data_IF_077668584568
#
_entry.id   IF_077668584568
#
_cell.length_a   1.000
_cell.length_b   1.000
_cell.length_c   1.000
_cell.angle_alpha   90.00
_cell.angle_beta   90.00
_cell.angle_gamma   90.00
#
_symmetry.space_group_name_H-M   'P 1'
#
loop_
_entity.id
_entity.type
_entity.pdbx_description
1 polymer ?
#
# COMPACT_ATOMS: atom_id res chain seq x y z
N UNK A 1 14.32 -7.21 -32.58
CA UNK A 1 13.36 -7.54 -31.14
C UNK A 1 14.30 -7.47 -30.24
N UNK A 2 14.19 -6.40 -29.62
CA UNK A 2 15.29 -6.28 -28.05
C UNK A 2 15.54 -7.00 -26.93
N UNK A 3 16.18 -7.53 -26.61
CA UNK A 3 16.07 -8.36 -25.55
C UNK A 3 16.37 -7.60 -23.94
N UNK A 4 15.36 -7.11 -23.56
CA UNK A 4 15.46 -6.87 -21.91
C UNK A 4 14.44 -7.45 -21.27
N UNK A 5 14.69 -8.43 -21.05
CA UNK A 5 13.72 -9.47 -20.29
C UNK A 5 14.44 -9.50 -19.14
N UNK A 6 13.15 -8.92 -18.03
CA UNK A 6 13.46 -9.33 -16.36
C UNK A 6 13.73 -10.87 -15.99
N UNK A 7 13.15 -11.61 -16.89
CA UNK A 7 13.31 -13.43 -16.80
C UNK A 7 14.62 -14.03 -16.67
N UNK A 8 15.30 -14.07 -15.75
CA UNK A 8 16.39 -14.85 -15.27
C UNK A 8 16.35 -15.30 -13.98
N UNK A 9 17.36 -15.89 -14.04
CA UNK A 9 18.33 -16.51 -12.01
C UNK A 9 18.82 -14.91 -11.69
N UNK A 10 19.43 -13.58 -12.39
CA UNK A 10 19.97 -12.66 -11.96
C UNK A 10 18.78 -11.74 -11.20
N UNK A 11 17.32 -11.93 -11.97
CA UNK A 11 16.62 -11.08 -11.66
C UNK A 11 16.45 -11.95 -9.84
N UNK A 12 16.11 -12.98 -9.65
CA UNK A 12 15.54 -14.03 -8.51
C UNK A 12 16.89 -13.15 -7.33
N UNK A 13 18.18 -13.13 -7.67
CA UNK A 13 18.86 -12.82 -6.73
C UNK A 13 18.51 -11.54 -6.30
N UNK A 14 18.84 -10.30 -7.00
CA UNK A 14 18.93 -8.84 -7.50
C UNK A 14 17.30 -8.61 -6.62
N UNK A 15 16.37 -9.51 -6.80
CA UNK A 15 15.53 -8.97 -6.12
C UNK A 15 14.90 -9.51 -4.62
N UNK A 16 16.20 -9.78 -3.73
CA UNK A 16 16.60 -10.54 -2.72
C UNK A 16 16.16 -11.95 -2.10
N UNK A 17 16.32 -13.15 -2.99
CA UNK A 17 16.45 -14.49 -2.61
C UNK A 17 17.62 -14.49 -2.30
N UNK A 18 17.56 -15.65 -1.88
CA UNK A 18 19.44 -16.32 -1.52
C UNK A 18 19.55 -17.06 -3.05
N UNK A 19 21.22 -17.19 -3.08
CA UNK A 19 21.68 -18.11 -3.91
C UNK A 19 20.61 -19.65 -4.17
N UNK A 20 20.66 -20.31 -2.80
CA UNK A 20 19.93 -21.28 -2.96
C UNK A 20 18.53 -21.32 -3.33
N UNK A 21 17.76 -20.27 -2.90
CA UNK A 21 16.53 -20.31 -3.63
C UNK A 21 16.17 -19.72 -4.60
N UNK A 22 16.93 -18.79 -5.56
CA UNK A 22 16.99 -18.49 -6.65
C UNK A 22 17.32 -19.66 -7.46
N UNK A 23 17.95 -20.42 -7.47
CA UNK A 23 18.82 -21.45 -8.71
C UNK A 23 17.27 -22.81 -8.43
N UNK A 24 16.73 -22.25 -7.16
CA UNK A 24 15.51 -23.55 -6.67
C UNK A 24 14.69 -23.11 -7.67
N UNK A 25 14.26 -21.67 -7.68
CA UNK A 25 13.07 -21.14 -8.38
C UNK A 25 13.16 -20.70 -9.90
N UNK A 26 14.56 -20.71 -10.18
CA UNK A 26 15.02 -21.08 -11.60
C UNK A 26 15.04 -22.08 -12.75
N UNK A 27 15.36 -23.25 -11.57
CA UNK A 27 15.89 -24.79 -12.21
C UNK A 27 13.93 -24.73 -12.45
N UNK A 28 13.26 -24.42 -11.51
CA UNK A 28 11.45 -24.62 -11.37
C UNK A 28 11.10 -24.22 -12.90
N UNK A 29 11.26 -22.98 -12.67
CA UNK A 29 11.00 -22.11 -14.24
C UNK A 29 11.47 -22.23 -15.40
N UNK A 30 12.77 -22.56 -15.79
CA UNK A 30 13.19 -22.93 -16.45
C UNK A 30 13.13 -24.81 -17.22
N UNK A 31 12.59 -25.41 -16.23
CA UNK A 31 12.16 -26.64 -16.68
C UNK A 31 10.64 -26.86 -16.48
N UNK A 32 9.83 -26.02 -16.98
CA UNK A 32 8.83 -26.25 -16.95
C UNK A 32 7.71 -27.27 -17.53
N UNK A 33 6.86 -27.65 -16.82
CA UNK A 33 6.09 -29.12 -17.41
C UNK A 33 5.49 -28.35 -18.42
N UNK A 34 5.20 -29.11 -19.80
CA UNK A 34 4.13 -29.45 -20.43
C UNK A 34 3.00 -29.93 -19.42
N UNK A 35 1.75 -28.70 -19.80
CA UNK A 35 0.79 -28.75 -19.18
C UNK A 35 -0.51 -27.87 -19.85
N UNK A 36 -1.53 -27.23 -19.28
CA UNK A 36 -2.41 -26.25 -19.47
C UNK A 36 -2.01 -25.28 -19.19
N UNK A 37 -0.90 -24.65 -17.97
CA UNK A 37 -0.70 -23.55 -17.69
C UNK A 37 0.65 -23.06 -18.33
N UNK A 38 1.04 -22.29 -19.65
CA UNK A 38 2.72 -22.20 -20.19
C UNK A 38 2.47 -21.45 -19.50
N UNK A 39 4.70 -20.40 -19.73
CA UNK A 39 5.04 -19.35 -19.14
C UNK A 39 4.47 -18.11 -19.85
N UNK A 40 5.33 -16.88 -19.51
CA UNK A 40 4.67 -16.02 -20.33
C UNK A 40 6.23 -15.67 -21.41
N UNK A 41 6.94 -16.65 -20.99
CA UNK A 41 8.30 -16.78 -21.90
C UNK A 41 7.69 -17.67 -23.26
N UNK A 42 7.05 -18.28 -22.95
CA UNK A 42 6.72 -19.22 -24.05
C UNK A 42 5.72 -18.80 -24.84
N UNK A 43 5.49 -19.26 -26.56
CA UNK A 43 4.64 -18.84 -27.29
C UNK A 43 4.07 -19.21 -27.00
N UNK A 44 3.04 -18.44 -27.26
CA UNK A 44 1.03 -18.10 -27.09
C UNK A 44 0.29 -19.38 -28.21
N UNK A 45 -0.32 -20.19 -27.39
CA UNK A 45 -0.97 -21.42 -27.66
C UNK A 45 -2.42 -21.04 -27.62
N UNK A 46 -2.88 -20.51 -26.96
CA UNK A 46 -4.30 -20.27 -26.10
C UNK A 46 -3.96 -20.56 -24.66
N UNK A 47 -4.82 -20.39 -23.79
CA UNK A 47 -5.23 -20.77 -22.41
C UNK A 47 -3.98 -19.67 -21.38
N UNK A 48 -4.13 -20.45 -20.30
CA UNK A 48 -3.59 -19.76 -19.13
C UNK A 48 -2.33 -19.44 -19.15
N UNK A 49 -1.47 -18.27 -18.55
CA UNK A 49 0.27 -18.14 -18.86
C UNK A 49 0.53 -17.93 -17.09
N UNK A 50 1.21 -18.11 -16.79
CA UNK A 50 2.40 -17.96 -15.42
C UNK A 50 3.03 -16.78 -16.06
N UNK A 51 3.15 -15.82 -14.82
CA UNK A 51 4.10 -14.58 -14.82
C UNK A 51 4.69 -14.82 -14.11
N UNK A 52 6.34 -14.33 -14.38
CA UNK A 52 7.44 -14.56 -14.04
C UNK A 52 6.95 -14.62 -12.45
N UNK A 53 6.43 -12.82 -11.87
CA UNK A 53 6.19 -12.40 -10.35
C UNK A 53 4.83 -13.23 -9.53
N UNK A 54 4.12 -14.22 -10.46
CA UNK A 54 3.50 -14.34 -9.69
C UNK A 54 3.95 -16.19 -9.31
N UNK A 55 4.45 -16.67 -10.02
CA UNK A 55 5.40 -17.51 -9.93
C UNK A 55 6.36 -18.07 -9.17
N UNK A 56 7.25 -16.48 -8.73
CA UNK A 56 8.23 -16.55 -7.64
C UNK A 56 7.32 -16.20 -6.49
N UNK A 57 6.12 -15.53 -6.11
CA UNK A 57 5.34 -14.96 -5.02
C UNK A 57 4.80 -16.22 -4.80
N UNK A 58 4.34 -17.25 -5.57
CA UNK A 58 3.44 -18.72 -5.07
C UNK A 58 4.74 -19.63 -4.57
N UNK A 59 6.11 -19.21 -4.69
CA UNK A 59 7.39 -19.79 -4.38
C UNK A 59 7.58 -19.37 -2.55
N UNK A 60 6.59 -18.52 -1.95
CA UNK A 60 7.20 -18.01 -0.75
C UNK A 60 5.64 -18.95 -0.38
N UNK A 61 5.53 -20.21 -0.12
CA UNK A 61 4.89 -21.18 0.25
C UNK A 61 4.34 -20.47 1.61
N UNK A 62 3.03 -20.72 1.51
CA UNK A 62 2.42 -20.65 3.05
C UNK A 62 3.11 -21.48 3.93
N UNK A 63 3.55 -21.23 4.93
CA UNK A 63 4.30 -21.74 6.27
C UNK A 63 3.37 -21.68 7.25
N UNK A 64 2.96 -22.46 8.13
CA UNK A 64 2.64 -22.50 9.40
C UNK A 64 3.54 -21.45 10.51
N UNK A 65 4.36 -21.17 10.22
CA UNK A 65 5.80 -20.80 10.96
C UNK A 65 5.84 -19.24 10.68
N UNK A 66 4.81 -18.98 9.82
CA UNK A 66 5.03 -17.28 9.75
C UNK A 66 4.75 -16.66 10.85
N UNK A 67 5.46 -15.22 10.88
CA UNK A 67 5.65 -14.40 12.37
C UNK A 67 5.56 -13.32 12.29
N UNK A 68 5.03 -12.81 13.02
CA UNK A 68 4.61 -11.59 13.82
C UNK A 68 4.90 -10.52 15.08
N UNK A 69 5.53 -11.56 16.13
CA UNK A 69 5.59 -11.10 17.48
C UNK A 69 6.97 -10.59 17.07
N UNK A 70 7.79 -10.04 18.29
CA UNK A 70 9.35 -9.72 18.27
C UNK A 70 10.20 -10.45 18.68
N UNK A 71 10.23 -11.58 18.26
CA UNK A 71 11.33 -12.59 18.52
C UNK A 71 11.92 -12.26 17.27
N UNK A 72 13.61 -11.76 17.63
CA UNK A 72 14.72 -11.87 16.46
C UNK A 72 15.18 -12.48 15.71
N UNK A 73 15.33 -13.93 16.55
CA UNK A 73 15.38 -15.44 15.83
C UNK A 73 13.91 -15.75 14.95
N UNK A 74 13.53 -15.61 15.47
CA UNK A 74 11.91 -16.73 14.94
C UNK A 74 11.95 -15.71 13.99
N UNK A 75 11.89 -14.64 13.68
CA UNK A 75 11.98 -13.68 12.23
C UNK A 75 12.82 -13.94 11.33
N UNK A 76 14.12 -13.94 11.45
CA UNK A 76 15.19 -14.71 10.88
C UNK A 76 15.27 -16.68 10.24
N UNK A 77 14.96 -16.86 11.17
CA UNK A 77 13.81 -18.35 10.95
C UNK A 77 12.99 -18.46 9.89
N UNK A 78 11.75 -17.16 9.87
CA UNK A 78 10.72 -17.68 9.21
C UNK A 78 11.84 -17.00 7.70
N UNK A 79 11.72 -15.63 7.76
CA UNK A 79 12.48 -14.96 6.40
C UNK A 79 13.86 -16.52 5.82
N UNK A 80 14.54 -16.76 6.21
CA UNK A 80 15.45 -17.76 5.80
C UNK A 80 14.59 -18.58 5.72
N UNK A 81 13.48 -19.43 6.18
CA UNK A 81 12.49 -20.21 5.23
C UNK A 81 11.60 -19.80 3.65
N UNK A 82 11.54 -18.78 3.97
CA UNK A 82 10.95 -17.84 2.58
C UNK A 82 11.98 -17.66 1.74
N UNK A 83 13.58 -18.17 2.11
CA UNK A 83 14.81 -17.73 1.24
C UNK A 83 15.50 -16.55 0.70
N UNK A 84 15.22 -15.76 1.92
CA UNK A 84 15.44 -14.12 1.52
C UNK A 84 17.04 -14.47 2.08
N UNK A 85 17.96 -13.82 1.49
CA UNK A 85 19.07 -13.28 2.18
C UNK A 85 19.56 -12.10 2.63
N UNK A 86 20.55 -12.70 3.30
CA UNK A 86 20.97 -12.00 4.59
C UNK A 86 20.20 -10.34 4.32
N UNK A 87 21.45 -9.52 3.24
CA UNK A 87 20.79 -8.49 3.09
C UNK A 87 19.27 -7.81 2.99
N UNK A 88 18.99 -8.69 2.48
CA UNK A 88 17.52 -8.48 2.68
C UNK A 88 16.66 -8.77 3.87
N UNK A 89 16.96 -9.69 4.78
CA UNK A 89 16.67 -10.18 5.60
C UNK A 89 17.18 -9.04 6.90
N UNK A 90 18.25 -8.47 6.79
CA UNK A 90 18.49 -6.96 7.58
C UNK A 90 17.49 -5.78 7.06
N UNK A 91 17.27 -5.71 6.30
CA UNK A 91 16.65 -4.43 5.81
C UNK A 91 15.36 -4.66 5.66
N UNK A 92 14.36 -5.63 5.95
CA UNK A 92 13.28 -5.78 6.34
C UNK A 92 13.33 -5.87 8.43
N UNK A 93 14.51 -6.28 9.16
CA UNK A 93 14.22 -6.01 10.43
C UNK A 93 15.32 -5.62 10.77
N UNK A 94 15.56 -4.16 10.22
CA UNK A 94 16.12 -2.93 10.63
C UNK A 94 15.22 -2.64 11.81
N UNK A 95 15.91 -2.34 13.04
CA UNK A 95 15.53 -2.03 13.73
C UNK A 95 14.50 -0.56 14.82
N UNK A 96 15.08 0.06 13.53
CA UNK A 96 14.50 1.52 13.31
C UNK A 96 13.15 1.74 12.82
N UNK A 97 12.62 0.98 12.33
CA UNK A 97 11.82 0.21 11.37
C UNK A 97 10.65 -0.91 12.51
N UNK A 98 10.98 -0.94 13.43
CA UNK A 98 10.90 -2.43 14.42
C UNK A 98 8.90 -2.02 14.14
N UNK A 99 8.82 -0.73 14.79
CA UNK A 99 6.83 -0.86 15.04
C UNK A 99 5.90 -0.78 13.57
N UNK A 100 6.74 -0.62 12.40
CA UNK A 100 5.99 -0.99 11.49
C UNK A 100 6.34 -2.20 10.73
N UNK A 101 7.41 -2.94 11.28
CA UNK A 101 7.82 -4.61 10.60
C UNK A 101 6.87 -5.31 11.32
N UNK A 102 6.70 -4.92 12.64
CA UNK A 102 5.68 -5.52 13.75
C UNK A 102 4.30 -5.13 13.36
N UNK A 103 3.70 -4.46 12.03
CA UNK A 103 2.45 -4.05 11.72
C UNK A 103 1.98 -5.46 10.88
N UNK A 104 3.10 -6.06 10.60
CA UNK A 104 2.59 -7.64 9.59
C UNK A 104 3.59 -8.56 9.39
N UNK A 105 3.34 -9.51 9.05
CA UNK A 105 4.36 -10.73 8.74
C UNK A 105 5.60 -10.69 8.22
N UNK A 106 6.46 -11.92 8.68
CA UNK A 106 7.50 -11.57 8.01
C UNK A 106 6.90 -12.38 6.48
N UNK A 107 6.46 -13.10 6.43
CA UNK A 107 6.02 -13.43 4.54
C UNK A 107 5.51 -11.97 4.39
N UNK A 108 4.30 -11.58 4.61
CA UNK A 108 3.92 -10.09 3.89
C UNK A 108 5.08 -9.19 3.52
N UNK A 109 6.02 -9.19 4.64
CA UNK A 109 7.27 -8.14 4.59
C UNK A 109 8.11 -9.05 3.27
N UNK A 110 8.78 -10.28 2.95
CA UNK A 110 9.50 -10.66 2.10
C UNK A 110 8.83 -10.93 0.82
N UNK A 111 7.31 -10.94 0.95
CA UNK A 111 6.40 -10.78 -0.68
C UNK A 111 6.55 -9.35 -0.92
N UNK A 112 6.11 -8.44 -0.24
CA UNK A 112 6.13 -6.87 -0.53
C UNK A 112 7.39 -6.58 -1.03
N UNK A 113 8.69 -7.18 -0.38
CA UNK A 113 9.96 -6.33 -0.83
C UNK A 113 9.95 -6.74 -2.40
N UNK A 114 9.93 -8.36 -2.32
CA UNK A 114 10.77 -8.61 -3.79
C UNK A 114 9.45 -8.26 -4.81
N UNK A 115 8.28 -7.85 -4.88
CA UNK A 115 7.24 -7.66 -5.63
C UNK A 115 7.99 -6.15 -6.06
N UNK A 116 8.37 -5.58 -4.93
CA UNK A 116 8.63 -3.84 -5.11
C UNK A 116 9.74 -3.57 -6.31
N UNK A 117 11.20 -4.96 -5.81
CA UNK A 117 12.15 -5.00 -6.16
C UNK A 117 11.97 -5.34 -7.77
N UNK A 118 11.00 -6.36 -7.81
CA UNK A 118 10.61 -6.79 -9.03
C UNK A 118 10.12 -5.65 -10.36
N UNK A 119 9.12 -5.16 -9.70
CA UNK A 119 8.44 -3.60 -10.17
C UNK A 119 9.49 -3.04 -10.73
N UNK A 120 10.15 -2.17 -10.21
CA UNK A 120 11.45 -1.57 -10.22
C UNK A 120 12.32 -2.34 -11.72
N UNK A 121 12.62 -3.72 -11.40
CA UNK A 121 13.36 -4.10 -12.49
C UNK A 121 12.42 -3.85 -14.17
N UNK A 122 11.72 -4.16 -13.95
CA UNK A 122 10.60 -4.19 -14.83
C UNK A 122 10.81 -2.82 -15.90
N UNK A 123 10.56 -1.65 -14.95
CA UNK A 123 10.36 -0.33 -14.94
C UNK A 123 11.76 -0.04 -15.55
N UNK A 124 12.43 -0.51 -15.49
CA UNK A 124 13.80 0.13 -16.30
C UNK A 124 14.45 -0.64 -17.27
N UNK A 125 14.08 -2.19 -17.35
CA UNK A 125 14.08 -2.48 -18.45
C UNK A 125 13.21 -2.24 -19.47
N UNK A 126 12.17 -1.45 -19.43
CA UNK A 126 10.72 -0.95 -20.33
C UNK A 126 10.97 0.67 -20.83
N UNK A 127 12.54 1.20 -20.32
CA UNK A 127 13.06 2.20 -20.25
C UNK A 127 12.15 3.49 -19.37
N UNK A 128 11.39 3.43 -18.87
CA UNK A 128 10.75 4.49 -18.39
C UNK A 128 11.25 5.40 -16.71
N UNK A 129 12.22 5.72 -17.21
CA UNK A 129 13.42 5.25 -15.81
C UNK A 129 13.17 6.99 -15.30
N UNK A 130 12.24 7.69 -15.99
CA UNK A 130 12.31 9.58 -15.35
C UNK A 130 11.46 9.32 -14.42
N UNK A 131 11.58 9.69 -13.12
CA UNK A 131 10.39 9.81 -12.04
C UNK A 131 9.92 11.48 -12.86
N UNK A 132 8.78 11.75 -12.56
CA UNK A 132 8.52 12.91 -12.91
C UNK A 132 8.94 14.02 -11.83
N UNK A 133 9.78 15.05 -12.64
CA UNK A 133 10.26 16.31 -12.12
C UNK A 133 9.32 16.59 -11.46
N UNK A 134 9.54 17.36 -10.12
CA UNK A 134 8.39 18.02 -9.17
C UNK A 134 8.17 19.20 -9.74
N UNK A 135 6.86 19.45 -10.42
CA UNK A 135 6.41 20.47 -11.19
C UNK A 135 5.23 20.51 -11.17
N UNK A 136 5.09 21.32 -9.97
CA UNK A 136 3.51 21.54 -9.58
C UNK A 136 2.56 21.98 -10.40
N UNK A 137 1.29 20.91 -11.15
CA UNK A 137 0.65 21.31 -12.03
C UNK A 137 -0.58 22.53 -11.63
N UNK A 138 -0.40 23.59 -11.26
CA UNK A 138 -0.82 24.97 -11.54
C UNK A 138 -2.07 24.73 -12.65
N UNK A 139 -2.88 24.53 -12.46
CA UNK A 139 -4.26 24.79 -13.52
C UNK A 139 -4.24 26.37 -14.02
N UNK A 140 -4.31 26.59 -15.43
CA UNK A 140 -3.78 27.83 -16.26
C UNK A 140 -4.26 29.32 -15.12
N UNK A 141 -3.38 29.59 -15.32
CA UNK A 141 -2.96 31.30 -15.12
C UNK A 141 -3.63 31.93 -16.14
N UNK A 142 -4.62 32.32 -15.89
CA UNK A 142 -4.93 34.32 -17.11
C UNK A 142 -4.53 34.88 -16.36
N UNK A 143 -3.60 36.01 -16.35
CA UNK A 143 -3.77 37.72 -16.38
C UNK A 143 -4.36 38.49 -15.57
N UNK A 144 -2.75 38.95 -14.80
CA UNK A 144 -2.81 40.29 -14.16
C UNK A 144 -3.99 40.87 -13.79
N UNK A 145 -3.65 41.41 -12.36
CA UNK A 145 -3.26 43.26 -12.07
C UNK A 145 -4.87 44.07 -11.65
N UNK A 146 -5.25 44.28 -10.13
CA UNK A 146 -4.57 45.41 -9.61
C UNK A 146 -4.77 45.47 -7.94
N UNK A 147 -4.13 46.09 -7.96
CA UNK A 147 -3.82 46.84 -5.90
C UNK A 147 -5.60 47.71 -6.31
N UNK A 148 -6.29 47.21 -5.07
CA UNK A 148 -6.54 48.68 -4.54
C UNK A 148 -7.25 48.34 -3.71
N UNK A 149 -7.47 49.24 -2.29
CA UNK A 149 -7.55 48.96 -1.28
C UNK A 149 -9.71 49.04 -0.41
N UNK A 150 -9.55 48.09 0.25
CA UNK A 150 -10.56 48.40 1.05
C UNK A 150 -12.03 48.03 0.46
N UNK A 151 -13.02 47.33 0.51
CA UNK A 151 -13.96 47.27 1.67
C UNK A 151 -14.99 45.60 1.49
N UNK A 152 -15.16 44.95 2.13
CA UNK A 152 -16.07 44.28 2.25
C UNK A 152 -16.36 42.68 1.52
N UNK A 153 -15.93 41.79 1.64
CA UNK A 153 -16.45 40.20 1.78
C UNK A 153 -15.73 39.31 2.83
N UNK A 154 -16.52 38.49 3.81
CA UNK A 154 -15.72 38.03 4.50
C UNK A 154 -15.80 36.35 3.98
N UNK A 155 -15.09 36.26 2.60
CA UNK A 155 -14.75 35.23 2.20
C UNK A 155 -13.48 34.30 2.53
N UNK A 156 -13.72 33.35 4.09
CA UNK A 156 -12.49 32.67 4.38
C UNK A 156 -12.49 31.65 3.59
N UNK A 157 -11.39 31.41 2.65
CA UNK A 157 -10.75 30.76 2.01
C UNK A 157 -11.36 29.38 2.36
N UNK A 158 -11.83 28.28 1.18
CA UNK A 158 -12.28 27.50 1.86
C UNK A 158 -11.39 26.39 2.66
N UNK A 159 -11.88 25.54 3.57
CA UNK A 159 -10.50 24.67 4.73
C UNK A 159 -10.80 23.54 4.04
N UNK A 160 -9.63 23.73 3.77
CA UNK A 160 -8.57 22.31 2.70
C UNK A 160 -8.23 20.96 3.65
N UNK A 161 -8.20 19.97 3.14
CA UNK A 161 -8.40 18.35 3.98
C UNK A 161 -6.63 17.89 3.53
N UNK A 162 -5.77 17.85 4.13
CA UNK A 162 -4.62 17.14 3.55
C UNK A 162 -4.39 15.69 3.97
N UNK A 163 -3.75 15.02 2.97
CA UNK A 163 -4.09 13.45 2.95
C UNK A 163 -2.58 13.49 2.55
N UNK A 164 -2.38 11.83 3.31
CA UNK A 164 -0.61 11.32 3.01
C UNK A 164 -0.78 10.12 2.66
N UNK A 165 0.02 9.56 1.89
CA UNK A 165 0.75 8.18 1.47
C UNK A 165 1.87 8.08 0.48
N UNK A 166 2.82 7.05 0.95
CA UNK A 166 3.83 6.67 0.33
C UNK A 166 3.34 5.72 -0.78
N UNK A 167 4.14 6.15 -1.78
CA UNK A 167 3.74 4.70 -2.92
C UNK A 167 5.29 4.35 -3.59
N UNK A 168 5.25 3.53 -3.89
CA UNK A 168 6.42 2.50 -4.53
C UNK A 168 5.98 2.92 -6.31
N UNK A 169 6.96 3.68 -6.89
CA UNK A 169 6.55 4.03 -8.03
C UNK A 169 6.90 2.86 -8.89
N UNK A 170 7.37 2.14 -8.61
CA UNK A 170 7.56 0.42 -9.81
C UNK A 170 6.57 0.17 -10.26
N UNK A 171 5.75 -0.07 -8.33
CA UNK A 171 4.33 -0.76 -8.55
C UNK A 171 2.72 0.71 -9.01
N UNK A 172 3.67 1.84 -8.94
CA UNK A 172 2.53 2.60 -9.33
C UNK A 172 2.80 3.62 -10.62
N UNK A 173 3.31 2.61 -11.51
CA UNK A 173 4.06 3.28 -12.96
C UNK A 173 3.07 4.05 -13.66
N UNK A 174 1.85 3.83 -14.02
CA UNK A 174 0.72 4.59 -14.31
C UNK A 174 0.19 5.45 -13.30
N UNK A 175 0.47 6.12 -12.14
CA UNK A 175 -0.09 6.90 -11.65
C UNK A 175 0.10 8.45 -12.37
N UNK A 176 1.52 8.26 -13.06
CA UNK A 176 1.28 9.89 -13.92
C UNK A 176 1.84 9.49 -15.46
N UNK A 177 1.17 10.55 -15.93
CA UNK A 177 1.43 10.03 -17.23
C UNK A 177 2.73 10.84 -17.93
N UNK A 178 3.80 10.57 -18.59
CA UNK A 178 4.97 10.67 -19.37
C UNK A 178 5.62 12.69 -18.84
N UNK A 179 3.98 13.21 -19.20
CA UNK A 179 4.23 15.32 -18.46
C UNK A 179 4.57 15.17 -17.28
N UNK A 180 4.22 13.94 -16.66
CA UNK A 180 4.41 14.53 -14.97
C UNK A 180 2.80 14.76 -13.87
N UNK A 181 1.84 14.69 -15.32
CA UNK A 181 0.57 15.18 -14.27
C UNK A 181 0.10 14.05 -13.70
N UNK A 182 -0.66 13.43 -12.73
CA UNK A 182 -1.83 12.79 -12.52
C UNK A 182 -2.48 11.89 -12.83
N UNK A 183 -2.60 10.58 -13.85
CA UNK A 183 -3.27 9.62 -14.92
C UNK A 183 -4.04 8.70 -13.55
N UNK A 184 -3.58 7.72 -13.46
CA UNK A 184 -3.93 6.72 -12.90
C UNK A 184 -3.91 6.49 -11.80
N UNK A 185 -4.98 7.39 -10.39
CA UNK A 185 -5.26 7.04 -9.19
C UNK A 185 -5.63 5.44 -9.22
N UNK A 186 -5.99 5.04 -9.60
CA UNK A 186 -6.21 3.44 -8.97
C UNK A 186 -5.21 2.81 -8.86
N UNK A 187 -3.90 3.68 -9.22
CA UNK A 187 -2.28 2.68 -8.77
C UNK A 187 -1.91 3.02 -7.20
N UNK A 188 -2.60 3.53 -6.61
CA UNK A 188 -3.16 4.09 -4.78
C UNK A 188 -3.88 3.28 -4.11
N UNK A 189 -4.78 2.33 -4.94
CA UNK A 189 -5.29 1.13 -4.07
C UNK A 189 -4.39 0.46 -3.47
N UNK A 190 -4.89 -0.01 -2.12
CA UNK A 190 -4.41 -0.84 -1.44
C UNK A 190 -5.19 -2.14 -1.38
N UNK A 191 -4.58 -3.13 -1.62
CA UNK A 191 -5.22 -5.04 -1.67
C UNK A 191 -5.74 -5.13 -0.38
N UNK A 192 -7.24 -5.57 -1.05
CA UNK A 192 -7.65 -6.52 0.35
C UNK A 192 -7.07 -7.75 0.93
N UNK A 193 -7.19 -8.31 1.94
CA UNK A 193 -8.44 -7.56 2.73
C UNK A 193 -7.57 -6.79 4.18
N UNK A 194 -8.17 -5.37 3.91
CA UNK A 194 -7.62 -4.74 4.99
C UNK A 194 -8.40 -3.86 6.31
N UNK A 195 -8.35 -2.59 6.86
CA UNK A 195 -9.37 -2.40 7.95
C UNK A 195 -10.85 -2.31 7.96
N UNK A 196 -11.06 -1.79 6.65
CA UNK A 196 -12.43 -1.45 6.43
C UNK A 196 -13.07 -2.50 4.87
N UNK A 197 -12.49 -2.79 4.24
CA UNK A 197 -13.09 -3.77 3.28
C UNK A 197 -12.70 -5.38 3.19
N UNK A 198 -12.99 -5.97 2.86
CA UNK A 198 -12.66 -7.90 3.35
C UNK A 198 -12.34 -7.78 1.96
N UNK A 199 -12.99 -7.39 0.79
CA UNK A 199 -13.04 -8.22 -0.23
C UNK A 199 -12.69 -7.45 -1.21
N UNK A 200 -12.52 -6.39 -1.91
CA UNK A 200 -12.46 -5.11 -2.19
C UNK A 200 -11.08 -4.07 -2.14
N UNK A 201 -10.33 -3.37 -3.23
CA UNK A 201 -9.37 -2.80 -3.03
C UNK A 201 -9.84 -1.37 -2.50
N UNK A 202 -8.93 -0.62 -1.85
CA UNK A 202 -9.88 0.83 -1.04
C UNK A 202 -8.42 1.54 -1.11
N UNK A 203 -8.76 2.94 -0.83
CA UNK A 203 -7.71 3.75 -1.03
C UNK A 203 -7.81 4.33 0.60
N UNK A 204 -6.17 4.29 1.01
CA UNK A 204 -6.14 4.27 2.34
C UNK A 204 -4.94 5.50 2.47
N UNK A 205 -5.09 6.65 3.14
CA UNK A 205 -4.64 7.83 3.35
C UNK A 205 -4.60 8.18 4.83
N UNK A 206 -3.40 9.25 5.50
CA UNK A 206 -2.57 9.36 6.67
C UNK A 206 -2.98 10.80 6.79
N UNK A 207 -3.61 11.23 7.45
CA UNK A 207 -3.90 13.12 7.49
C UNK A 207 -2.20 13.97 8.19
N UNK A 208 -1.56 12.24 8.87
CA UNK A 208 -0.36 12.60 9.37
C UNK A 208 0.67 12.39 8.52
N UNK A 209 1.18 13.97 7.96
CA UNK A 209 2.67 13.36 6.98
C UNK A 209 4.10 12.45 8.29
N UNK A 210 4.07 12.67 9.10
CA UNK A 210 4.95 11.73 9.42
C UNK A 210 4.95 10.30 9.76
N UNK A 211 3.13 9.50 9.70
CA UNK A 211 3.05 8.16 9.65
C UNK A 211 3.73 8.01 8.28
N UNK A 212 2.90 9.01 7.15
CA UNK A 212 3.25 8.30 5.96
C UNK A 212 5.08 8.97 5.58
N UNK A 213 5.48 9.45 5.99
CA UNK A 213 7.19 9.23 5.70
C UNK A 213 7.75 8.32 6.37
N UNK A 214 7.20 7.91 7.58
CA UNK A 214 7.81 6.71 8.18
C UNK A 214 7.59 5.53 7.78
N UNK A 215 6.55 5.20 6.92
CA UNK A 215 5.72 4.50 6.38
C UNK A 215 6.76 4.14 4.42
N UNK A 216 7.34 5.31 4.15
CA UNK A 216 7.80 5.63 2.67
C UNK A 216 9.30 5.61 2.85
N UNK A 217 9.89 5.72 4.31
CA UNK A 217 11.12 5.29 4.66
C UNK A 217 10.95 3.57 5.01
N UNK A 218 10.59 3.60 5.29
CA UNK A 218 10.52 1.61 5.30
C UNK A 218 10.67 1.23 4.09
N UNK A 219 9.73 1.62 3.02
CA UNK A 219 9.65 0.88 2.08
C UNK A 219 10.84 1.44 1.33
N UNK A 220 11.60 2.23 1.41
CA UNK A 220 12.93 2.69 0.56
C UNK A 220 13.90 1.85 1.36
N UNK A 221 13.74 1.82 2.11
CA UNK A 221 14.80 1.15 3.37
C UNK A 221 14.87 -0.54 2.90
N UNK A 222 13.76 -0.81 2.53
CA UNK A 222 13.94 -2.47 1.79
C UNK A 222 14.00 -2.48 0.72
N UNK A 223 13.33 -1.80 0.07
CA UNK A 223 13.78 -1.93 -1.28
C UNK A 223 14.66 -0.37 -2.22
N UNK A 224 15.94 0.01 -1.52
CA UNK A 224 16.56 0.82 -1.88
C UNK A 224 16.63 1.54 -3.21
N UNK A 225 16.96 0.28 -4.18
CA UNK A 225 16.80 0.90 -5.90
C UNK A 225 15.66 1.44 -6.45
N UNK A 226 14.64 0.97 -5.61
CA UNK A 226 13.00 1.23 -5.58
C UNK A 226 13.15 3.27 -5.55
N UNK A 227 12.45 3.61 -6.47
CA UNK A 227 11.70 4.88 -6.17
C UNK A 227 10.23 4.80 -5.25
N UNK A 228 10.28 5.40 -4.35
CA UNK A 228 9.10 5.57 -3.41
C UNK A 228 8.92 6.99 -3.42
N UNK A 229 8.06 7.62 -3.24
CA UNK A 229 7.15 9.07 -3.57
C UNK A 229 6.20 9.28 -2.36
N UNK A 230 5.94 10.14 -1.79
CA UNK A 230 5.10 10.49 -0.88
C UNK A 230 4.28 11.52 -1.38
N UNK A 231 3.34 10.93 -1.37
CA UNK A 231 2.02 11.90 -2.23
C UNK A 231 1.56 12.79 -1.13
N UNK A 232 1.08 13.55 -1.54
CA UNK A 232 -0.19 14.42 -0.77
C UNK A 232 -1.27 14.44 -1.83
N UNK A 233 -2.67 14.21 -0.91
CA UNK A 233 -3.95 14.92 -1.21
C UNK A 233 -4.70 15.86 -0.95
N UNK A 234 -5.09 16.97 -1.49
CA UNK A 234 -5.50 18.22 -1.00
C UNK A 234 -7.35 18.09 -1.49
N UNK A 235 -8.14 17.74 -0.68
CA UNK A 235 -9.37 17.87 -0.82
C UNK A 235 -10.29 19.24 -0.24
N UNK A 236 -10.98 19.81 -0.38
CA UNK A 236 -11.68 21.01 -0.48
C UNK A 236 -12.54 20.13 0.58
N UNK A 237 -12.50 20.99 2.44
CA UNK A 237 -13.96 20.22 2.90
C UNK A 237 -15.00 20.19 2.63
N UNK A 238 -15.35 21.47 1.98
CA UNK A 238 -17.17 22.07 1.04
C UNK A 238 -17.25 20.57 0.75
N UNK A 239 -16.29 19.96 -0.32
CA UNK A 239 -17.14 18.86 -1.11
C UNK A 239 -17.16 17.84 -0.31
N UNK A 240 -16.19 17.33 0.82
CA UNK A 240 -16.62 16.20 2.01
C UNK A 240 -18.52 16.54 2.38
N UNK A 241 -18.41 17.74 3.13
CA UNK A 241 -19.94 18.05 3.68
C UNK A 241 -21.29 17.81 2.77
N UNK A 242 -20.94 18.01 1.16
CA UNK A 242 -21.56 17.93 0.51
C UNK A 242 -22.27 16.64 0.64
N UNK A 243 -21.31 15.69 0.87
CA UNK A 243 -21.80 14.01 0.81
C UNK A 243 -23.00 13.86 1.98
N UNK A 244 -23.81 13.37 1.49
CA UNK A 244 -24.54 12.45 2.47
C UNK A 244 -24.46 11.75 3.67
N UNK A 245 -24.82 12.12 4.80
CA UNK A 245 -24.32 11.38 6.23
C UNK A 245 -24.43 10.10 6.29
N UNK A 246 -24.70 9.34 4.97
CA UNK A 246 -24.95 7.84 5.02
C UNK A 246 -23.99 7.46 4.33
N UNK A 247 -22.92 8.35 3.39
CA UNK A 247 -21.91 8.27 2.92
C UNK A 247 -20.53 8.50 3.80
N UNK A 248 -20.77 8.81 4.31
CA UNK A 248 -19.64 9.15 5.52
C UNK A 248 -19.74 8.56 6.70
N UNK A 249 -18.84 7.55 7.08
CA UNK A 249 -18.44 7.24 8.37
C UNK A 249 -17.38 7.67 9.40
N UNK A 250 -17.92 8.54 10.11
CA UNK A 250 -16.61 9.53 10.76
C UNK A 250 -16.48 8.97 12.37
N UNK A 251 -15.66 9.17 12.68
CA UNK A 251 -15.09 9.35 14.08
C UNK A 251 -14.92 7.90 15.09
N UNK A 252 -14.35 6.79 13.82
CA UNK A 252 -14.46 5.39 14.33
C UNK A 252 -13.18 5.20 15.30
N UNK A 253 -13.33 5.12 16.60
CA UNK A 253 -12.34 5.38 17.65
C UNK A 253 -12.47 3.64 17.68
N UNK A 254 -11.18 2.94 17.87
CA UNK A 254 -10.66 1.91 18.58
C UNK A 254 -11.60 1.17 19.94
N UNK A 255 -11.64 2.26 20.61
CA UNK A 255 -12.49 1.36 21.58
C UNK A 255 -13.64 1.57 21.46
N UNK A 256 -14.38 1.80 20.37
CA UNK A 256 -15.80 1.54 19.69
C UNK A 256 -16.23 0.16 19.18
N UNK A 257 -17.13 -0.46 19.16
CA UNK A 257 -17.97 -1.80 18.95
C UNK A 257 -18.00 -1.73 17.88
N UNK A 258 -18.66 -0.54 17.14
CA UNK A 258 -18.68 -1.02 15.34
C UNK A 258 -17.31 -0.58 14.85
N UNK A 259 -16.27 -0.20 15.54
CA UNK A 259 -14.86 -0.13 14.66
C UNK A 259 -14.63 -1.32 14.79
N UNK A 260 -14.53 -2.25 15.95
CA UNK A 260 -13.87 -3.39 16.44
C UNK A 260 -14.41 -4.43 15.57
N UNK A 261 -15.92 -4.16 15.20
CA UNK A 261 -16.69 -5.17 14.56
C UNK A 261 -16.60 -4.63 12.88
N UNK A 262 -16.18 -3.86 12.04
CA UNK A 262 -15.35 -3.17 11.18
C UNK A 262 -14.64 -4.09 10.53
N UNK A 263 -13.42 -3.55 11.42
CA UNK A 263 -11.80 -3.97 11.65
C UNK A 263 -11.75 -5.70 11.65
N UNK A 264 -12.63 -6.48 12.21
CA UNK A 264 -12.84 -7.86 12.20
C UNK A 264 -13.07 -8.60 11.52
N UNK A 265 -14.44 -8.10 10.91
CA UNK A 265 -14.89 -8.88 9.79
C UNK A 265 -14.24 -8.38 7.95
N UNK A 266 -13.62 -7.19 8.22
CA UNK A 266 -12.70 -6.48 6.95
C UNK A 266 -11.35 -7.51 6.95
N UNK A 267 -10.83 -7.72 8.07
CA UNK A 267 -9.36 -8.02 8.16
C UNK A 267 -9.47 -9.84 7.69
N UNK A 268 -10.75 -10.73 8.36
CA UNK A 268 -10.91 -11.48 8.01
C UNK A 268 -11.17 -12.08 6.73
N UNK A 269 -11.56 -10.92 5.69
CA UNK A 269 -11.80 -11.30 4.80
C UNK A 269 -13.50 -11.53 4.48
N UNK A 270 -14.10 -11.17 5.69
CA UNK A 270 -15.65 -11.43 5.56
C UNK A 270 -16.18 -10.16 4.75
N UNK A 271 -17.33 -10.35 4.12
CA UNK A 271 -18.68 -10.04 3.54
C UNK A 271 -18.97 -9.22 4.52
N UNK A 272 -18.92 -7.75 4.89
CA UNK A 272 -20.01 -7.23 6.24
C UNK A 272 -21.78 -7.44 6.08
N UNK A 273 -21.97 -8.15 6.66
CA UNK A 273 -23.40 -8.44 7.51
C UNK A 273 -24.30 -8.20 8.15
N UNK A 274 -25.70 -8.10 8.18
CA UNK A 274 -26.11 -7.68 9.44
C UNK A 274 -26.68 -6.18 9.17
N UNK A 275 -26.45 -5.66 10.29
CA UNK A 275 -26.35 -3.75 10.37
C UNK A 275 -24.86 -3.57 9.85
N UNK A 276 -24.27 -4.68 9.88
CA UNK A 276 -22.90 -4.22 8.80
C UNK A 276 -22.93 -3.83 7.58
N UNK A 277 -24.05 -4.19 6.92
CA UNK A 277 -23.90 -4.30 5.26
C UNK A 277 -24.83 -2.90 4.36
N UNK A 278 -25.22 -1.63 5.48
CA UNK A 278 -25.24 -0.57 5.04
C UNK A 278 -23.75 -0.06 4.98
N UNK A 279 -22.28 -0.17 5.64
CA UNK A 279 -21.11 0.22 5.23
C UNK A 279 -20.28 -0.29 3.69
N UNK A 280 -21.21 -0.71 3.35
CA UNK A 280 -20.60 -1.65 2.27
C UNK A 280 -20.29 -0.89 0.85
N UNK A 281 -20.80 0.21 0.47
CA UNK A 281 -20.67 1.12 -0.31
C UNK A 281 -20.86 2.45 -0.13
N UNK A 282 -20.30 2.47 1.37
CA UNK A 282 -19.98 4.17 2.22
C UNK A 282 -18.70 4.96 1.12
N UNK A 283 -18.93 6.10 0.84
CA UNK A 283 -17.90 6.95 0.18
C UNK A 283 -16.73 6.77 0.61
N UNK A 284 -16.59 7.23 1.96
CA UNK A 284 -15.61 7.50 2.92
C UNK A 284 -15.89 6.64 4.21
N UNK A 285 -14.61 6.55 4.81
CA UNK A 285 -14.39 6.08 6.41
C UNK A 285 -13.32 6.95 6.96
N UNK A 286 -13.44 7.34 8.20
CA UNK A 286 -12.57 7.80 9.20
C UNK A 286 -12.34 7.17 10.32
N UNK A 287 -11.26 6.50 10.58
CA UNK A 287 -11.33 5.91 11.80
C UNK A 287 -9.28 5.67 12.29
N UNK A 288 -9.32 5.02 13.42
CA UNK A 288 -8.46 4.53 14.01
C UNK A 288 -7.66 3.20 12.99
N UNK A 289 -6.38 3.31 13.01
CA UNK A 289 -5.88 2.15 12.03
C UNK A 289 -5.29 1.11 12.69
N UNK A 290 -5.71 -0.02 12.31
CA UNK A 290 -5.50 -1.25 12.85
C UNK A 290 -4.03 -1.72 13.06
N UNK A 291 -3.25 -2.51 13.65
CA UNK A 291 -1.95 -3.11 13.38
C UNK A 291 -2.54 -4.40 13.76
N UNK A 292 -0.99 -5.13 13.06
CA UNK A 292 -0.99 -6.62 12.91
C UNK A 292 -1.70 -7.57 11.74
N UNK A 293 -1.12 -8.36 11.50
CA UNK A 293 -1.75 -8.88 10.25
C UNK A 293 -3.01 -9.87 10.48
N UNK A 294 -3.47 -9.48 9.53
CA UNK A 294 -5.13 -10.68 8.59
C UNK A 294 -5.22 -11.78 9.69
N UNK A 295 -4.00 -12.76 10.13
CA UNK A 295 -4.02 -14.21 10.72
C UNK A 295 -4.06 -13.82 11.83
N UNK A 296 -4.19 -12.45 12.71
CA UNK A 296 -4.04 -12.37 13.37
C UNK A 296 -5.44 -12.71 14.68
N UNK A 297 -6.46 -11.92 13.28
CA UNK A 297 -7.86 -11.34 13.23
C UNK A 297 -8.47 -12.38 13.14
N UNK A 298 -8.17 -13.55 12.29
CA UNK A 298 -8.60 -14.91 11.82
C UNK A 298 -8.89 -15.99 12.93
N UNK A 299 -8.18 -15.41 13.79
CA UNK A 299 -8.08 -16.26 14.87
C UNK A 299 -8.86 -15.76 16.05
N UNK A 300 -9.28 -14.45 16.10
CA UNK A 300 -9.63 -14.19 17.52
C UNK A 300 -11.04 -14.63 17.49
N UNK A 301 -12.07 -15.14 18.58
CA UNK A 301 -13.42 -15.84 18.40
C UNK A 301 -14.83 -14.30 18.27
N UNK A 302 -14.04 -13.37 18.64
CA UNK A 302 -14.67 -12.34 19.00
C UNK A 302 -14.52 -10.44 18.56
N UNK A 303 -14.98 -9.66 18.47
CA UNK A 303 -14.55 -8.23 18.18
C UNK A 303 -13.81 -7.87 19.30
N UNK A 304 -14.48 -7.82 20.42
CA UNK A 304 -13.73 -7.62 21.71
C UNK A 304 -12.77 -7.93 21.84
N UNK A 305 -12.28 -9.18 21.74
CA UNK A 305 -10.42 -9.47 21.31
C UNK A 305 -9.81 -8.74 20.63
N UNK A 306 -10.19 -7.34 20.14
CA UNK A 306 -9.36 -6.64 19.52
C UNK A 306 -9.24 -5.43 20.89
N UNK A 307 -7.40 -5.20 21.20
CA UNK A 307 -7.45 -4.41 22.30
C UNK A 307 -6.00 -3.71 21.94
N UNK A 308 -5.87 -2.80 22.74
CA UNK A 308 -5.12 -1.73 22.66
C UNK A 308 -3.65 -2.28 21.45
N UNK A 309 -2.92 -3.43 21.74
CA UNK A 309 -2.16 -3.90 21.02
C UNK A 309 -2.54 -4.37 19.47
N UNK A 310 -3.38 -4.18 19.30
CA UNK A 310 -4.19 -3.97 18.21
C UNK A 310 -4.37 -3.09 17.07
N UNK A 311 -3.64 -1.69 17.99
CA UNK A 311 -3.91 -0.53 17.39
C UNK A 311 -2.64 0.11 16.60
N UNK A 312 -2.74 0.54 16.09
CA UNK A 312 -0.81 1.55 14.83
C UNK A 312 -1.17 3.10 16.05
N UNK A 313 -0.09 2.85 17.08
CA UNK A 313 0.21 3.99 17.38
C UNK A 313 1.65 4.88 16.91
N UNK A 314 1.18 5.95 17.06
CA UNK A 314 2.47 6.91 16.35
C UNK A 314 3.49 6.91 17.22
N UNK A 315 3.44 7.07 18.28
CA UNK A 315 4.47 7.35 19.25
C UNK A 315 4.23 5.87 19.96
N UNK A 316 5.18 5.26 20.57
CA UNK A 316 5.28 3.96 21.35
C UNK A 316 5.56 4.87 23.08
N UNK A 317 5.95 5.49 23.12
CA UNK A 317 6.45 6.52 23.89
C UNK A 317 5.14 7.70 25.19
N UNK A 318 3.70 7.39 24.06
CA UNK A 318 3.01 8.59 24.25
C UNK A 318 1.26 7.78 24.32
N UNK A 319 0.76 7.32 24.98
CA UNK A 319 -0.70 6.43 25.26
C UNK A 319 -1.63 7.06 24.01
N UNK A 320 -0.89 8.31 23.36
CA UNK A 320 -2.05 8.96 22.54
C UNK A 320 -1.05 9.73 21.34
N UNK A 321 -1.35 10.16 20.13
CA UNK A 321 -2.35 10.10 19.23
C UNK A 321 -2.42 8.10 18.37
N UNK A 322 -3.36 7.38 18.76
CA UNK A 322 -3.26 6.49 17.42
C UNK A 322 -3.12 6.85 16.21
N UNK A 323 -2.57 6.54 15.66
CA UNK A 323 -2.94 6.97 13.76
C UNK A 323 -4.32 6.51 13.19
N UNK A 324 -4.70 7.81 12.66
CA UNK A 324 -6.07 8.22 12.04
C UNK A 324 -5.77 7.82 10.69
N UNK A 325 -6.26 7.00 9.74
CA UNK A 325 -7.15 6.52 8.38
C UNK A 325 -7.56 7.09 8.05
N UNK A 326 -8.19 7.71 6.83
CA UNK A 326 -8.75 7.84 5.50
C UNK A 326 -9.01 7.10 4.72
N UNK A 327 -10.16 6.22 4.50
CA UNK A 327 -10.77 4.70 3.90
C UNK A 327 -11.24 5.57 2.41
N UNK A 328 -11.12 5.72 1.21
CA UNK A 328 -11.92 5.84 0.40
C UNK A 328 -12.21 4.60 -0.19
N UNK A 329 -13.77 3.86 -0.23
CA UNK A 329 -14.17 2.91 -0.72
C UNK A 329 -13.73 2.91 -2.82
N UNK A 330 -14.45 1.87 -3.75
CA UNK A 330 -14.25 2.13 -4.33
C UNK A 330 -15.57 2.63 -5.15
N UNK A 331 -16.17 3.23 -4.44
CA UNK A 331 -17.34 4.36 -5.26
C UNK A 331 -17.04 5.60 -4.26
N UNK A 332 -15.94 5.91 -3.66
CA UNK A 332 -14.71 7.31 -3.31
C UNK A 332 -13.94 7.62 -4.29
N UNK A 333 -13.47 6.49 -5.43
CA UNK A 333 -13.11 6.80 -6.94
C UNK A 333 -12.90 7.91 -7.45
N UNK A 334 -14.45 7.96 -7.39
CA UNK A 334 -14.70 9.12 -8.38
C UNK A 334 -15.20 10.26 -7.84
N UNK A 335 -15.49 10.30 -6.39
CA UNK A 335 -14.60 11.56 -5.74
C UNK A 335 -13.45 12.03 -5.45
N UNK A 336 -12.69 11.15 -5.07
CA UNK A 336 -11.37 10.95 -5.42
C UNK A 336 -10.51 12.09 -6.66
N UNK A 337 -11.80 11.70 -7.38
CA UNK A 337 -10.77 12.20 -8.97
C UNK A 337 -11.49 13.42 -9.17
N UNK A 338 -12.65 13.90 -8.88
CA UNK A 338 -13.35 14.96 -9.18
C UNK A 338 -12.62 16.12 -8.40
N UNK A 339 -12.25 15.55 -6.90
CA UNK A 339 -11.88 16.64 -6.37
C UNK A 339 -10.92 16.75 -5.61
N UNK A 340 -10.10 15.49 -5.77
CA UNK A 340 -9.13 15.61 -5.17
C UNK A 340 -7.89 15.80 -5.87
N UNK A 341 -6.93 16.69 -5.12
CA UNK A 341 -6.03 17.69 -6.26
C UNK A 341 -4.74 16.63 -5.43
N UNK A 342 -3.52 16.32 -6.27
CA UNK A 342 -2.77 15.29 -5.84
C UNK A 342 -1.40 16.20 -6.69
N UNK A 343 0.07 15.87 -5.60
CA UNK A 343 1.58 16.21 -5.63
C UNK A 343 1.82 15.35 -4.62
N UNK A 344 3.04 15.42 -5.75
CA UNK A 344 4.36 14.84 -4.93
C UNK A 344 5.06 15.52 -3.80
N UNK A 345 5.21 15.28 -2.82
CA UNK A 345 6.04 16.32 -2.06
C UNK A 345 7.32 16.18 -1.66
N UNK A 346 7.63 14.46 -1.75
CA UNK A 346 9.08 14.38 -1.48
C UNK A 346 9.30 13.04 -1.97
N UNK A 347 10.51 12.63 -2.90
CA UNK A 347 10.88 11.46 -2.80
C UNK A 347 11.78 10.41 -1.63
N UNK A 348 11.73 9.45 -1.83
CA UNK A 348 13.04 8.70 -0.64
C UNK A 348 14.13 8.18 -1.31
#
# INVERSE_FOLDING_TARGET
MSTNSVVSLETLLEIGFSQEKAEQLWRKWSNWPEGPVSRETDPYVGGLQMTFDHFFIAGLERDEGDVWGDDVTKWRNSLTRYGMNSDTQDTIMDPEFKHLRLAQSARVWAKDTVEMRYAWLQRCANKSTTPPSLQSSTAKKDGQAHESILHGDNRRSPYKLNLFKAVDLGRAHRLFHENGAFDCIADLRSPAPSDFTGHSSAFYFSPDIEVAQLEGAYAKRRASRSSVALIQITIPVDEINKLPDEEVLSDLHWTDLLWKQLVWSSRRGEILSGDLRKYRGVTIIIGTKARLPNAVYRKMESPEDIKKNCVYMVNEKFESPSAIQWMFSAEGEGFLRDHGSFKVISYF
#
